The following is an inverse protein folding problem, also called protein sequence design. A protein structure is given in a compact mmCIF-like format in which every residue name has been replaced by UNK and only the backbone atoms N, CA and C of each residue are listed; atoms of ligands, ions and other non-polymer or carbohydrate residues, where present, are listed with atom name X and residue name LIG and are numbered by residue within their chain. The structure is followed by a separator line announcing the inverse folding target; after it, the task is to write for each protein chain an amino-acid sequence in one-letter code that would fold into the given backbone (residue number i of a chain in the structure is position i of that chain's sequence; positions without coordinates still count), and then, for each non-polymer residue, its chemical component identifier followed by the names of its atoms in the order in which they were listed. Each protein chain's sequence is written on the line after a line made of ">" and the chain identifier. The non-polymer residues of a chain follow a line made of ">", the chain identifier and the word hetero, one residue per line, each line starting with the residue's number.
data_IF_558286046455
#
_entry.id   IF_558286046455
#
_cell.length_a   1.000
_cell.length_b   1.000
_cell.length_c   1.000
_cell.angle_alpha   90.00
_cell.angle_beta   90.00
_cell.angle_gamma   90.00
#
_symmetry.space_group_name_H-M   'P 1'
#
loop_
_entity.id
_entity.type
_entity.pdbx_description
1 polymer ?
#
# COMPACT_ATOMS: atom_id res chain seq x y z
N UNK A 1 -37.94 10.24 16.04
CA UNK A 1 -37.08 11.25 17.39
C UNK A 1 -38.40 12.54 17.50
N UNK A 2 -38.40 12.87 18.97
CA UNK A 2 -39.63 13.46 19.16
C UNK A 2 -39.25 15.45 18.50
N UNK A 3 -40.04 16.39 18.75
CA UNK A 3 -39.55 17.47 18.06
C UNK A 3 -38.59 18.19 19.38
N UNK A 4 -38.87 17.63 20.59
CA UNK A 4 -38.03 18.38 21.27
C UNK A 4 -36.40 17.74 21.37
N UNK A 5 -36.06 16.68 21.15
CA UNK A 5 -35.05 16.05 20.95
C UNK A 5 -34.66 16.72 19.31
N UNK A 6 -35.17 17.16 18.64
CA UNK A 6 -34.16 17.96 17.41
C UNK A 6 -33.61 19.16 18.02
N UNK A 7 -34.68 20.22 18.61
CA UNK A 7 -34.71 21.49 18.84
C UNK A 7 -33.62 21.24 19.93
N UNK A 8 -33.02 20.18 20.63
CA UNK A 8 -32.13 20.61 21.29
C UNK A 8 -30.77 19.94 20.50
N UNK A 9 -30.80 19.43 19.16
CA UNK A 9 -29.80 19.23 18.08
C UNK A 9 -29.49 19.72 17.06
N UNK A 10 -30.74 20.57 17.00
CA UNK A 10 -30.02 21.55 15.68
C UNK A 10 -29.12 22.38 15.18
N UNK A 11 -28.15 22.94 16.80
CA UNK A 11 -26.90 22.88 16.48
C UNK A 11 -26.51 22.62 15.96
N UNK A 12 -25.97 20.99 16.69
CA UNK A 12 -24.94 20.10 16.00
C UNK A 12 -25.28 19.32 14.87
N UNK A 13 -26.54 19.67 14.30
CA UNK A 13 -26.40 19.50 12.65
C UNK A 13 -25.92 20.64 11.85
N UNK A 14 -26.01 22.01 12.75
CA UNK A 14 -25.24 23.27 11.67
C UNK A 14 -23.87 22.51 11.82
N UNK A 15 -23.39 22.70 12.90
CA UNK A 15 -21.78 22.15 12.50
C UNK A 15 -21.16 20.78 12.41
N UNK A 16 -21.67 20.28 11.51
CA UNK A 16 -21.61 18.32 11.22
C UNK A 16 -20.97 17.82 12.71
N UNK A 17 -21.63 18.40 13.83
CA UNK A 17 -21.00 17.09 14.65
C UNK A 17 -21.81 16.31 14.88
N UNK A 18 -22.79 15.70 14.38
CA UNK A 18 -23.33 14.73 14.19
C UNK A 18 -23.10 13.19 13.64
N UNK A 19 -23.54 12.18 14.31
CA UNK A 19 -22.96 10.90 13.39
C UNK A 19 -24.09 11.00 12.28
N UNK A 20 -23.87 10.03 10.80
CA UNK A 20 -24.64 9.90 10.12
C UNK A 20 -26.08 9.61 10.02
N UNK A 21 -26.01 8.70 10.59
CA UNK A 21 -27.03 8.00 11.28
C UNK A 21 -28.20 9.07 11.84
N UNK A 22 -27.46 9.97 12.75
CA UNK A 22 -28.64 11.07 13.73
C UNK A 22 -28.69 12.10 12.75
N UNK A 23 -28.09 12.29 11.59
CA UNK A 23 -27.85 13.46 10.86
C UNK A 23 -29.35 12.80 9.62
N UNK A 24 -29.29 11.78 9.52
CA UNK A 24 -30.40 11.39 8.41
C UNK A 24 -31.52 11.69 9.56
N UNK A 25 -31.83 10.48 10.49
CA UNK A 25 -33.17 10.95 11.48
C UNK A 25 -33.52 11.99 11.17
N UNK A 26 -32.45 13.30 11.96
CA UNK A 26 -32.98 14.49 11.97
C UNK A 26 -33.77 14.99 10.76
N UNK A 27 -33.06 14.93 9.51
CA UNK A 27 -33.79 15.49 8.00
C UNK A 27 -34.77 14.92 7.93
N UNK A 28 -35.15 13.43 7.84
CA UNK A 28 -36.51 12.74 8.03
C UNK A 28 -37.56 13.02 8.48
N UNK A 29 -37.39 13.68 9.83
CA UNK A 29 -38.09 14.38 10.98
C UNK A 29 -38.67 16.14 10.35
N UNK A 30 -37.74 16.36 9.89
CA UNK A 30 -37.71 18.11 9.26
C UNK A 30 -39.07 17.64 7.83
N UNK A 31 -38.68 16.72 6.98
CA UNK A 31 -39.41 16.63 6.20
C UNK A 31 -40.89 16.34 6.80
N UNK A 32 -41.29 16.00 7.62
CA UNK A 32 -42.69 15.65 8.00
C UNK A 32 -42.80 16.33 9.09
N UNK A 33 -42.11 17.47 10.17
CA UNK A 33 -42.41 18.25 10.81
C UNK A 33 -42.29 19.52 10.32
N UNK A 34 -43.24 20.42 9.89
CA UNK A 34 -43.13 22.10 9.25
C UNK A 34 -42.69 22.88 10.23
N UNK A 35 -42.72 22.61 11.59
CA UNK A 35 -42.65 23.47 12.73
C UNK A 35 -40.93 23.61 12.90
N UNK A 36 -40.46 22.23 12.95
CA UNK A 36 -38.96 21.83 13.20
C UNK A 36 -37.81 22.50 12.24
N UNK A 37 -38.93 22.42 10.70
CA UNK A 37 -37.95 23.35 9.67
C UNK A 37 -38.46 24.17 9.70
N UNK A 38 -39.07 25.19 10.12
CA UNK A 38 -39.14 26.54 10.08
C UNK A 38 -37.93 27.13 11.13
N UNK A 39 -37.88 26.35 12.03
CA UNK A 39 -36.83 26.82 13.12
C UNK A 39 -35.31 26.49 13.43
N UNK A 40 -35.33 25.46 12.18
CA UNK A 40 -34.40 25.31 11.50
C UNK A 40 -33.64 26.13 10.18
N UNK A 41 -34.88 26.72 9.10
CA UNK A 41 -34.66 27.75 8.36
C UNK A 41 -34.35 29.41 9.27
N UNK A 42 -35.19 29.66 10.14
CA UNK A 42 -34.73 30.57 11.18
C UNK A 42 -33.24 30.81 11.52
N UNK A 43 -32.79 29.57 11.95
CA UNK A 43 -31.40 29.38 12.69
C UNK A 43 -29.94 30.08 11.21
N UNK A 44 -30.67 28.88 10.35
CA UNK A 44 -29.69 29.51 9.24
C UNK A 44 -29.82 30.59 8.45
N UNK A 45 -30.90 31.39 8.66
CA UNK A 45 -31.26 33.00 8.54
C UNK A 45 -29.75 33.46 9.61
N UNK A 46 -30.18 33.43 10.82
CA UNK A 46 -29.60 33.84 12.01
C UNK A 46 -27.83 33.53 11.60
N UNK A 47 -27.51 32.11 11.45
CA UNK A 47 -25.73 32.03 11.13
C UNK A 47 -25.44 32.78 9.72
N UNK A 48 -26.41 33.04 8.59
CA UNK A 48 -25.88 33.62 7.62
C UNK A 48 -25.93 35.15 7.89
N UNK A 49 -26.36 35.90 8.72
CA UNK A 49 -25.85 37.07 8.83
C UNK A 49 -24.69 37.21 10.11
N UNK A 50 -24.23 36.25 10.88
CA UNK A 50 -23.37 36.18 11.60
C UNK A 50 -21.81 35.98 10.52
N UNK A 51 -22.12 35.58 9.10
CA UNK A 51 -20.96 35.15 8.08
C UNK A 51 -20.94 36.68 7.72
N UNK A 52 -21.85 37.52 8.04
CA UNK A 52 -21.36 38.55 7.13
C UNK A 52 -21.15 39.93 8.05
N UNK A 53 -20.24 39.38 9.19
CA UNK A 53 -19.44 40.12 10.13
C UNK A 53 -18.28 40.27 9.83
N UNK A 54 -17.32 41.40 9.47
CA UNK A 54 -16.45 41.53 9.36
C UNK A 54 -15.36 40.70 9.92
N UNK A 55 -14.30 40.15 9.63
CA UNK A 55 -13.52 39.17 10.41
C UNK A 55 -12.15 39.57 10.59
N UNK A 56 -11.88 40.30 11.65
CA UNK A 56 -10.90 41.26 11.74
C UNK A 56 -9.85 40.10 11.67
N UNK A 57 -8.48 40.20 11.05
CA UNK A 57 -7.71 39.54 11.01
C UNK A 57 -6.89 39.77 12.19
N UNK A 58 -6.82 38.15 13.27
CA UNK A 58 -5.83 38.54 13.82
C UNK A 58 -4.23 39.28 14.07
N UNK A 59 -3.67 40.03 14.71
CA UNK A 59 -2.12 40.77 14.92
C UNK A 59 -1.46 39.52 15.02
N UNK A 60 -0.37 39.70 14.19
CA UNK A 60 0.51 39.51 13.63
C UNK A 60 1.80 37.90 14.77
N UNK A 61 1.83 38.86 15.79
CA UNK A 61 1.94 37.87 17.17
C UNK A 61 0.84 37.07 17.15
N UNK A 62 -0.05 36.87 17.35
CA UNK A 62 -1.49 36.00 17.69
C UNK A 62 -1.32 34.80 16.62
N UNK A 63 -1.46 35.35 15.45
CA UNK A 63 -1.74 34.12 14.14
C UNK A 63 0.06 33.57 14.64
N UNK A 64 0.94 33.91 14.56
CA UNK A 64 2.39 33.40 15.19
C UNK A 64 2.34 32.35 16.01
N UNK A 65 1.64 32.70 16.85
CA UNK A 65 1.83 31.77 18.32
C UNK A 65 0.36 30.54 18.36
N UNK A 66 -0.42 30.70 17.60
CA UNK A 66 -1.34 29.53 17.05
C UNK A 66 -0.76 28.67 16.12
N UNK A 67 -0.07 29.45 14.96
CA UNK A 67 0.70 28.23 13.78
C UNK A 67 1.49 28.06 15.08
N UNK A 68 2.35 28.29 15.56
CA UNK A 68 3.37 27.97 16.10
C UNK A 68 3.26 26.54 17.57
N UNK A 69 1.46 26.81 18.08
CA UNK A 69 1.11 25.80 19.00
C UNK A 69 0.72 24.49 18.27
N UNK A 70 -0.05 25.38 16.67
CA UNK A 70 -1.00 23.63 15.85
C UNK A 70 0.50 23.04 14.96
N UNK A 71 1.68 23.71 15.26
CA UNK A 71 2.71 23.03 14.80
C UNK A 71 3.17 21.61 15.94
N UNK A 72 3.10 22.21 16.82
CA UNK A 72 3.52 21.36 17.90
C UNK A 72 2.80 20.34 18.11
N UNK A 73 1.53 20.07 17.95
CA UNK A 73 0.41 19.19 18.32
C UNK A 73 0.31 18.43 17.18
N UNK A 74 0.52 18.67 15.86
CA UNK A 74 1.00 18.04 14.69
C UNK A 74 2.25 17.24 14.80
N UNK A 75 2.95 18.00 15.23
CA UNK A 75 4.65 16.88 15.35
C UNK A 75 4.78 16.11 16.85
N UNK A 76 3.99 16.11 17.64
CA UNK A 76 2.90 15.29 18.67
C UNK A 76 2.29 13.95 17.99
N UNK A 77 1.79 14.39 16.81
CA UNK A 77 1.43 12.67 16.11
C UNK A 77 2.55 12.41 15.47
N UNK A 78 3.00 11.42 16.81
CA UNK A 78 4.53 10.53 16.70
C UNK A 78 4.94 9.27 15.41
N UNK A 79 4.15 9.50 14.14
CA UNK A 79 4.59 8.63 13.45
C UNK A 79 6.03 8.15 12.94
N UNK A 80 6.45 7.08 13.68
CA UNK A 80 8.11 6.69 13.84
C UNK A 80 8.36 7.78 12.50
N UNK A 81 9.56 7.71 12.95
CA UNK A 81 10.73 8.55 11.50
C UNK A 81 10.74 7.35 10.48
N UNK A 82 11.54 5.57 11.11
CA UNK A 82 11.51 4.37 10.53
C UNK A 82 9.83 4.18 9.19
N UNK A 83 9.16 3.98 9.61
CA UNK A 83 7.94 4.35 9.16
C UNK A 83 7.59 5.11 8.16
N UNK A 84 8.07 6.49 8.18
CA UNK A 84 7.95 7.32 7.06
C UNK A 84 8.59 7.12 5.99
N UNK A 85 9.98 6.80 6.40
CA UNK A 85 10.83 6.10 5.41
C UNK A 85 11.09 4.76 5.32
N UNK A 86 10.08 3.80 5.30
CA UNK A 86 9.81 2.57 5.46
C UNK A 86 8.75 2.87 4.17
N UNK A 87 7.56 3.58 4.09
CA UNK A 87 6.16 3.79 3.10
C UNK A 87 6.84 4.40 2.13
N UNK A 88 7.70 5.34 2.28
CA UNK A 88 8.00 5.68 0.64
C UNK A 88 8.77 4.31 -0.15
N UNK A 89 9.77 4.06 0.77
CA UNK A 89 11.03 2.71 -0.79
C UNK A 89 9.76 1.45 -0.34
N UNK A 90 9.02 0.92 0.30
CA UNK A 90 8.45 0.01 -0.04
C UNK A 90 6.99 0.38 -0.91
N UNK A 91 6.61 1.58 -1.13
CA UNK A 91 6.01 2.04 -1.84
C UNK A 91 6.35 1.89 -3.39
N UNK A 92 7.39 2.29 -3.25
CA UNK A 92 8.26 2.34 -4.91
C UNK A 92 8.64 1.09 -5.46
N UNK A 93 8.62 -0.10 -4.37
CA UNK A 93 9.45 -1.26 -4.58
C UNK A 93 7.91 -2.01 -5.11
N UNK A 94 6.79 -1.62 -4.12
CA UNK A 94 5.56 -2.51 -4.86
C UNK A 94 5.19 -1.96 -5.99
N UNK A 95 5.13 -0.32 -6.41
CA UNK A 95 4.73 -0.22 -7.48
C UNK A 95 5.75 -0.51 -8.90
N UNK A 96 6.85 -0.20 -8.64
CA UNK A 96 7.81 -0.86 -9.47
C UNK A 96 7.46 -2.72 -9.69
N UNK A 97 7.50 -3.24 -8.63
CA UNK A 97 7.52 -4.78 -9.12
C UNK A 97 5.94 -4.79 -9.39
N UNK A 98 4.95 -4.30 -9.34
CA UNK A 98 3.77 -4.43 -9.98
C UNK A 98 3.86 -4.13 -11.48
N UNK A 99 4.65 -2.80 -12.27
CA UNK A 99 4.80 -2.08 -13.45
C UNK A 99 5.53 -2.93 -14.23
N UNK A 100 6.41 -3.80 -13.22
CA UNK A 100 7.09 -4.57 -14.16
C UNK A 100 6.70 -5.82 -14.23
N UNK A 101 5.87 -6.49 -13.63
CA UNK A 101 4.84 -7.64 -13.87
C UNK A 101 4.23 -7.62 -14.80
N UNK A 102 3.24 -6.30 -14.75
CA UNK A 102 2.31 -5.68 -15.93
C UNK A 102 2.83 -5.64 -17.63
N UNK A 103 4.18 -5.09 -17.72
CA UNK A 103 5.27 -5.31 -18.79
C UNK A 103 5.41 -6.79 -19.44
N UNK A 104 5.64 -7.48 -18.03
CA UNK A 104 5.91 -9.00 -18.29
C UNK A 104 5.14 -9.31 -19.35
N UNK A 105 3.51 -9.30 -18.08
CA UNK A 105 1.81 -9.97 -19.14
C UNK A 105 2.03 -9.50 -20.45
N UNK A 106 2.10 -8.17 -20.77
CA UNK A 106 2.57 -7.77 -22.28
C UNK A 106 3.08 -8.61 -23.07
N UNK A 107 4.38 -8.53 -22.66
CA UNK A 107 4.86 -9.31 -23.69
C UNK A 107 4.84 -10.88 -23.41
N UNK A 108 4.43 -11.32 -22.61
CA UNK A 108 4.05 -13.09 -22.42
C UNK A 108 3.23 -13.33 -21.80
N UNK A 109 1.28 -13.72 -22.90
CA UNK A 109 0.78 -13.81 -22.56
C UNK A 109 0.30 -15.08 -21.88
N UNK A 110 -0.33 -15.25 -20.50
CA UNK A 110 -0.37 -16.22 -19.43
C UNK A 110 -0.45 -17.76 -20.25
N UNK A 111 -1.46 -17.65 -21.38
CA UNK A 111 -2.07 -18.32 -22.20
C UNK A 111 -1.15 -19.09 -22.92
N UNK A 112 0.02 -18.24 -23.38
CA UNK A 112 1.08 -19.12 -24.10
C UNK A 112 1.96 -19.89 -23.08
N UNK A 113 1.95 -19.05 -21.89
CA UNK A 113 3.22 -19.75 -20.93
C UNK A 113 2.45 -21.27 -20.43
N UNK A 114 1.08 -21.12 -19.99
CA UNK A 114 0.54 -22.46 -19.59
C UNK A 114 0.95 -23.50 -20.29
N UNK A 115 0.41 -23.00 -21.81
CA UNK A 115 0.69 -23.91 -23.42
C UNK A 115 1.96 -24.72 -23.15
N UNK A 116 2.76 -23.55 -22.84
CA UNK A 116 4.04 -23.80 -23.02
C UNK A 116 4.89 -25.10 -21.81
N UNK A 117 4.29 -24.73 -20.74
CA UNK A 117 4.20 -25.29 -19.03
C UNK A 117 3.66 -26.93 -19.55
N UNK A 118 3.00 -26.88 -20.23
CA UNK A 118 2.11 -28.28 -20.52
C UNK A 118 2.65 -28.99 -21.55
N UNK A 119 3.20 -28.23 -22.53
CA UNK A 119 4.04 -28.85 -24.00
C UNK A 119 5.66 -29.30 -23.26
N UNK A 120 6.32 -28.35 -22.46
CA UNK A 120 7.37 -28.93 -21.58
C UNK A 120 7.37 -30.46 -20.58
N UNK A 121 5.69 -30.17 -19.92
CA UNK A 121 6.00 -30.88 -18.54
C UNK A 121 5.25 -32.40 -19.33
N UNK A 122 4.89 -32.30 -20.89
CA UNK A 122 4.80 -33.66 -21.49
C UNK A 122 5.99 -34.13 -22.35
N UNK A 123 6.94 -33.32 -22.48
CA UNK A 123 8.12 -33.50 -23.11
C UNK A 123 9.31 -34.37 -21.70
N UNK A 124 8.73 -35.18 -21.23
CA UNK A 124 8.71 -35.29 -19.71
C UNK A 124 10.16 -36.39 -20.25
N UNK A 125 11.22 -36.42 -20.87
CA UNK A 125 12.68 -37.28 -20.96
C UNK A 125 13.88 -36.38 -20.44
N UNK A 126 14.03 -35.25 -20.32
CA UNK A 126 14.79 -34.40 -19.98
C UNK A 126 14.74 -33.88 -18.00
N UNK A 127 13.33 -33.74 -17.83
CA UNK A 127 12.97 -33.56 -16.60
C UNK A 127 12.84 -34.97 -15.43
N UNK A 128 12.80 -35.58 -16.00
CA UNK A 128 12.81 -37.04 -15.37
C UNK A 128 14.23 -37.26 -14.25
N UNK A 129 15.35 -36.60 -14.40
CA UNK A 129 16.54 -36.85 -13.93
C UNK A 129 16.34 -35.80 -13.04
N UNK A 130 15.33 -34.96 -12.89
CA UNK A 130 14.85 -33.70 -11.33
C UNK A 130 13.58 -34.38 -10.77
N UNK A 131 13.81 -34.21 -9.00
CA UNK A 131 11.88 -34.54 -8.38
C UNK A 131 11.87 -33.27 -8.85
N UNK A 132 10.30 -33.32 -8.97
CA UNK A 132 9.38 -32.07 -9.21
C UNK A 132 9.68 -30.92 -8.53
N UNK A 133 9.95 -30.75 -7.28
CA UNK A 133 10.00 -30.64 -6.55
C UNK A 133 10.76 -29.12 -6.84
N UNK A 134 12.47 -29.56 -7.02
CA UNK A 134 13.77 -28.99 -7.25
C UNK A 134 13.97 -28.30 -8.75
N UNK A 135 13.19 -28.44 -9.65
CA UNK A 135 12.30 -27.63 -11.05
C UNK A 135 11.25 -26.50 -10.43
N UNK A 136 10.45 -26.40 -9.49
CA UNK A 136 9.84 -25.32 -8.73
C UNK A 136 10.60 -24.51 -8.20
N UNK A 137 11.67 -25.34 -7.28
CA UNK A 137 12.45 -24.49 -6.54
C UNK A 137 13.27 -23.70 -7.07
N UNK A 138 13.82 -24.12 -8.60
CA UNK A 138 14.87 -23.23 -9.25
C UNK A 138 13.71 -22.11 -9.98
N UNK A 139 12.74 -22.63 -10.35
CA UNK A 139 12.08 -21.44 -11.37
C UNK A 139 11.64 -20.41 -10.04
N UNK A 140 11.44 -20.31 -8.96
CA UNK A 140 11.06 -19.53 -7.81
C UNK A 140 12.28 -19.20 -7.06
N UNK A 141 13.53 -19.86 -7.66
CA UNK A 141 15.06 -19.05 -7.39
C UNK A 141 15.09 -17.85 -8.44
N UNK A 142 15.13 -18.49 -9.66
CA UNK A 142 14.99 -17.04 -10.75
C UNK A 142 14.38 -16.29 -10.38
N UNK A 143 12.85 -16.91 -10.25
CA UNK A 143 12.23 -15.68 -10.16
C UNK A 143 11.59 -14.54 -9.18
N UNK A 144 13.16 -15.38 -7.84
CA UNK A 144 12.90 -13.85 -6.63
C UNK A 144 14.62 -13.42 -7.41
N UNK A 145 15.35 -13.41 -7.79
CA UNK A 145 16.33 -13.37 -7.93
C UNK A 145 16.63 -11.87 -9.35
N UNK A 146 15.92 -12.38 -10.61
CA UNK A 146 15.81 -11.34 -11.54
C UNK A 146 15.51 -10.38 -11.14
N UNK A 147 13.70 -9.93 -10.30
CA UNK A 147 13.22 -8.72 -10.24
C UNK A 147 14.18 -7.55 -9.12
N UNK A 148 15.29 -8.61 -8.25
CA UNK A 148 15.91 -7.80 -7.77
C UNK A 148 17.24 -7.22 -8.34
N UNK A 149 17.73 -8.34 -9.33
CA UNK A 149 18.89 -7.98 -9.99
C UNK A 149 18.45 -6.21 -10.60
N UNK A 150 17.46 -6.74 -11.44
CA UNK A 150 17.14 -5.80 -12.18
C UNK A 150 16.97 -3.91 -11.82
N UNK A 151 16.42 -4.58 -10.78
CA UNK A 151 15.97 -2.80 -9.68
C UNK A 151 17.61 -2.81 -9.35
N UNK A 152 18.45 -3.81 -8.61
CA UNK A 152 19.84 -3.18 -8.69
C UNK A 152 20.38 -2.23 -9.34
N UNK A 153 20.69 -3.04 -10.72
CA UNK A 153 21.09 -2.37 -12.32
C UNK A 153 20.29 -1.12 -11.97
N UNK A 154 18.99 -0.71 -12.42
CA UNK A 154 18.27 0.53 -12.61
C UNK A 154 18.23 1.55 -11.44
N UNK A 155 18.78 1.09 -10.36
CA UNK A 155 18.49 2.43 -9.48
C UNK A 155 20.37 2.34 -8.93
N UNK A 156 21.34 1.86 -9.92
CA UNK A 156 22.76 2.61 -9.64
C UNK A 156 23.38 3.16 -8.25
N UNK A 157 22.49 3.58 -7.29
CA UNK A 157 22.81 4.27 -5.76
C UNK A 157 23.06 3.36 -5.13
N UNK A 158 24.44 3.81 -4.24
CA UNK A 158 25.42 3.01 -3.20
C UNK A 158 24.49 2.51 -2.33
N UNK A 159 24.43 1.17 -2.18
CA UNK A 159 23.58 0.32 -1.33
C UNK A 159 24.39 0.40 0.05
N UNK A 160 23.32 0.99 0.92
CA UNK A 160 23.93 1.64 2.75
C UNK A 160 23.83 -0.05 3.55
N UNK A 161 24.08 -0.38 4.49
CA UNK A 161 24.21 -1.83 5.16
C UNK A 161 22.52 -1.71 5.57
N UNK A 162 21.83 -0.99 5.66
CA UNK A 162 19.82 -1.23 5.76
C UNK A 162 19.46 -1.52 4.84
N UNK A 163 19.99 -1.47 3.69
CA UNK A 163 19.40 -2.08 2.49
C UNK A 163 18.69 -3.83 2.44
N UNK A 164 19.60 -4.50 2.93
CA UNK A 164 20.11 -5.88 3.16
C UNK A 164 17.95 -6.03 3.75
N UNK A 165 17.86 -5.55 4.82
CA UNK A 165 16.43 -5.63 5.76
C UNK A 165 15.79 -5.30 4.16
N UNK A 166 15.58 -4.26 3.57
CA UNK A 166 15.15 -3.63 2.84
C UNK A 166 14.54 -4.84 1.58
N UNK A 167 15.75 -5.80 1.11
CA UNK A 167 15.97 -6.58 0.06
C UNK A 167 14.50 -7.72 0.40
N UNK A 168 15.34 -8.49 1.90
CA UNK A 168 14.46 -9.25 2.38
C UNK A 168 12.88 -8.92 2.48
N UNK A 169 12.77 -7.35 2.99
CA UNK A 169 11.47 -6.94 3.18
C UNK A 169 10.21 -6.79 1.91
N UNK A 170 11.41 -6.82 0.79
CA UNK A 170 10.40 -6.43 -0.85
C UNK A 170 10.15 -7.90 -0.87
N UNK A 171 11.23 -9.27 -0.43
CA UNK A 171 11.04 -10.38 -0.98
C UNK A 171 9.69 -10.86 -0.37
N UNK A 172 9.98 -10.54 1.04
CA UNK A 172 8.54 -11.21 2.19
C UNK A 172 7.31 -10.29 1.62
N UNK A 173 7.14 -9.41 1.28
CA UNK A 173 6.12 -8.49 0.32
C UNK A 173 5.29 -9.50 -0.63
N UNK A 174 6.60 -9.98 -1.15
CA UNK A 174 6.30 -10.41 -2.89
C UNK A 174 5.61 -11.59 -2.51
N UNK A 175 6.55 -12.12 -1.88
CA UNK A 175 5.97 -13.82 -1.46
C UNK A 175 4.22 -13.74 -0.97
N UNK A 176 4.12 -12.82 -0.01
CA UNK A 176 2.37 -12.42 0.70
C UNK A 176 1.46 -12.39 -0.54
N UNK A 177 1.86 -11.98 -2.00
CA UNK A 177 0.78 -11.17 -2.62
C UNK A 177 1.15 -12.72 -3.96
N UNK A 178 1.83 -13.14 -4.18
CA UNK A 178 2.06 -14.39 -4.80
C UNK A 178 1.69 -15.71 -4.57
N UNK A 179 1.69 -15.93 -3.05
CA UNK A 179 1.37 -17.27 -3.09
C UNK A 179 0.08 -17.38 -3.14
N UNK A 180 -1.15 -16.11 -2.45
CA UNK A 180 -2.32 -16.50 -2.83
C UNK A 180 -3.17 -16.74 -4.44
N UNK A 181 -2.37 -15.98 -5.23
CA UNK A 181 -2.46 -16.11 -6.72
C UNK A 181 -2.14 -17.47 -6.98
N UNK A 182 -0.98 -17.72 -6.66
CA UNK A 182 -0.68 -19.21 -6.78
C UNK A 182 -2.24 -19.93 -6.78
N UNK A 183 -2.24 -20.21 -5.25
CA UNK A 183 -3.45 -20.84 -4.75
C UNK A 183 -4.92 -20.82 -5.42
N UNK A 184 -5.29 -19.72 -5.93
CA UNK A 184 -6.51 -19.45 -6.13
C UNK A 184 -6.22 -19.98 -8.13
N UNK A 185 -5.34 -19.59 -8.65
CA UNK A 185 -5.29 -20.12 -10.02
C UNK A 185 -4.47 -21.55 -10.57
N UNK A 186 -3.96 -22.10 -9.02
CA UNK A 186 -3.61 -23.48 -9.54
C UNK A 186 -4.08 -24.66 -8.16
N UNK A 187 -5.64 -25.10 -8.44
CA UNK A 187 -6.31 -25.40 -7.95
C UNK A 187 -6.01 -27.00 -7.42
N UNK A 188 -5.01 -27.47 -8.48
CA UNK A 188 -4.51 -28.79 -9.06
C UNK A 188 -3.28 -28.98 -8.40
N UNK A 189 -2.64 -27.98 -7.73
CA UNK A 189 -0.78 -28.23 -7.33
C UNK A 189 -1.06 -29.03 -5.85
N UNK A 190 -0.22 -29.70 -5.37
CA UNK A 190 -0.17 -30.22 -4.49
C UNK A 190 0.92 -29.31 -3.93
N UNK A 191 0.28 -28.97 -2.67
CA UNK A 191 1.06 -27.77 -1.39
C UNK A 191 2.15 -28.41 -1.40
N UNK A 192 3.27 -29.22 -1.29
CA UNK A 192 4.39 -29.45 -1.05
C UNK A 192 5.09 -28.35 -2.42
N UNK A 193 4.36 -28.64 -3.55
CA UNK A 193 5.37 -27.78 -5.09
C UNK A 193 5.09 -26.03 -5.00
N UNK A 194 3.92 -25.97 -4.58
CA UNK A 194 3.71 -24.58 -3.89
C UNK A 194 5.02 -23.80 -2.96
N UNK A 195 5.08 -24.65 -1.68
CA UNK A 195 5.96 -24.50 -0.90
C UNK A 195 7.18 -24.92 -1.11
N UNK A 196 7.68 -25.50 -2.17
CA UNK A 196 9.28 -25.38 -2.82
C UNK A 196 9.16 -24.29 -3.47
N UNK A 197 8.21 -23.97 -4.38
CA UNK A 197 8.60 -22.19 -5.21
C UNK A 197 8.24 -21.25 -4.33
N UNK A 198 7.94 -21.15 -2.93
CA UNK A 198 7.60 -20.41 -2.24
C UNK A 198 9.36 -20.11 -1.43
N UNK A 199 10.14 -21.46 -1.39
CA UNK A 199 11.06 -21.39 -0.61
C UNK A 199 12.42 -21.11 -1.67
N UNK A 200 11.85 -21.24 -3.01
CA UNK A 200 12.60 -20.64 -4.36
C UNK A 200 12.75 -19.01 -3.60
N UNK A 201 11.73 -18.60 -4.32
CA UNK A 201 11.27 -16.85 -4.22
C UNK A 201 12.18 -16.15 -3.19
N UNK A 202 11.99 -17.02 -1.78
CA UNK A 202 12.40 -16.25 -0.43
C UNK A 202 14.28 -16.76 -0.99
N UNK A 203 14.64 -17.98 -1.05
CA UNK A 203 16.22 -17.58 -1.06
C UNK A 203 16.82 -17.20 -2.47
N UNK A 204 16.13 -17.03 -3.21
CA UNK A 204 16.16 -16.13 -4.57
C UNK A 204 16.40 -14.50 -4.30
N UNK A 205 15.50 -14.20 -3.43
CA UNK A 205 15.26 -12.85 -2.63
C UNK A 205 16.72 -12.85 -1.80
N UNK A 206 17.30 -13.58 -1.04
CA UNK A 206 18.23 -13.42 0.27
C UNK A 206 19.71 -13.71 -0.64
N UNK A 207 19.75 -14.13 -2.05
CA UNK A 207 20.71 -14.35 -2.84
C UNK A 207 21.22 -13.41 -3.44
N UNK A 208 20.21 -12.96 -4.21
CA UNK A 208 20.20 -11.67 -5.10
C UNK A 208 20.77 -10.04 -4.12
N UNK A 209 20.02 -10.19 -3.29
CA UNK A 209 20.35 -9.30 -2.45
C UNK A 209 22.10 -8.93 -1.61
N UNK A 210 22.15 -10.26 -1.25
CA UNK A 210 23.77 -10.30 -0.90
C UNK A 210 24.75 -10.73 -1.88
N UNK A 211 24.37 -11.01 -3.10
CA UNK A 211 25.10 -11.23 -3.49
C UNK A 211 25.62 -9.91 -4.81
N UNK A 212 24.42 -8.72 -4.97
CA UNK A 212 24.54 -7.79 -5.46
C UNK A 212 25.69 -6.47 -4.54
N UNK A 213 25.23 -6.53 -2.97
CA UNK A 213 25.86 -6.21 -2.15
C UNK A 213 27.49 -6.14 -2.39
N UNK A 214 27.86 -7.95 -2.46
CA UNK A 214 29.21 -8.38 -2.67
C UNK A 214 29.46 -7.66 -4.17
N UNK A 215 28.90 -8.38 -5.23
CA UNK A 215 29.42 -7.74 -6.81
C UNK A 215 29.66 -6.34 -7.02
N UNK A 216 28.72 -5.43 -6.15
CA UNK A 216 29.08 -3.98 -6.54
C UNK A 216 30.28 -3.60 -5.37
N UNK A 217 30.25 -4.01 -4.59
CA UNK A 217 31.57 -3.67 -3.93
C UNK A 217 33.09 -3.98 -3.98
N UNK A 218 32.64 -4.81 -4.98
CA UNK A 218 34.35 -5.53 -5.76
C UNK A 218 34.60 -4.56 -7.19
N UNK A 219 33.84 -3.97 -7.67
CA UNK A 219 33.78 -3.05 -9.18
C UNK A 219 34.17 -1.93 -8.66
N UNK A 220 33.67 -1.51 -7.61
CA UNK A 220 33.87 -0.09 -6.79
C UNK A 220 36.16 0.10 -6.40
N UNK A 221 36.55 -0.80 -5.71
CA UNK A 221 37.58 -0.89 -5.88
C UNK A 221 38.86 -1.16 -6.50
N UNK A 222 38.19 -1.34 -7.88
CA UNK A 222 38.81 -1.65 -9.25
C UNK A 222 39.05 -0.50 -9.98
N UNK A 223 38.26 0.60 -9.53
CA UNK A 223 38.21 2.53 -10.46
C UNK A 223 38.81 3.45 -9.02
N UNK A 224 39.84 2.82 -8.29
CA UNK A 224 39.89 3.83 -7.74
C UNK A 224 41.92 3.84 -7.96
#
# INVERSE_FOLDING_TARGET
>A
MSCQSIKTNIPSLLTEELSPDEHDRMLGHMKTCALCRQEMEDLKETWNQMDQWEIEDPPSPLKAKVMAFAREELEDVHIPWWLNRVKTSVFQTVLGALGFSMIIYLFLPYDKIIKLCEALILKETFLAFFPKGAIYFILGLFYGVVPILVSSICFLKPMKKNQLIKGLGAGAVFAVFLVPFFILQCPGFEAGLIFTMALGIITGSLSGGTGTFWGLSKIRVGVT
#
